data_IF_014576994786
#
_entry.id   IF_014576994786
#
_cell.length_a   1.000
_cell.length_b   1.000
_cell.length_c   1.000
_cell.angle_alpha   90.00
_cell.angle_beta   90.00
_cell.angle_gamma   90.00
#
_symmetry.space_group_name_H-M   'P 1'
#
loop_
_entity.id
_entity.type
_entity.pdbx_description
1 polymer ?
#
# COMPACT_ATOMS: atom_id res chain seq x y z
N UNK A 1 11.69 24.98 -10.84
CA UNK A 1 12.78 24.21 -10.41
C UNK A 1 13.93 23.43 -11.24
N UNK A 2 15.30 23.41 -11.46
CA UNK A 2 16.14 22.35 -11.57
C UNK A 2 17.06 21.95 -10.30
N UNK A 3 17.46 20.71 -10.21
CA UNK A 3 18.07 19.91 -8.97
C UNK A 3 18.94 18.99 -9.76
N UNK A 4 20.41 19.41 -9.50
CA UNK A 4 21.33 18.78 -10.01
C UNK A 4 21.72 17.85 -8.07
N UNK A 5 21.74 16.60 -8.68
CA UNK A 5 22.28 15.78 -7.42
C UNK A 5 23.81 14.94 -7.88
N UNK A 6 24.48 15.86 -7.69
CA UNK A 6 25.98 15.29 -7.92
C UNK A 6 26.60 14.52 -6.72
N UNK A 7 27.00 13.06 -7.32
CA UNK A 7 27.05 12.19 -6.24
C UNK A 7 28.34 11.50 -6.48
N UNK A 8 29.55 11.17 -5.14
CA UNK A 8 30.55 10.45 -5.62
C UNK A 8 30.43 9.20 -5.93
N UNK A 9 31.47 7.98 -6.27
CA UNK A 9 31.07 7.04 -7.23
C UNK A 9 30.79 6.09 -6.27
N UNK A 10 30.39 5.40 -4.52
CA UNK A 10 29.76 4.99 -3.98
C UNK A 10 28.19 5.46 -4.10
N UNK A 11 27.81 6.65 -3.99
CA UNK A 11 26.15 6.82 -4.12
C UNK A 11 26.02 6.90 -5.13
N UNK A 12 26.45 6.22 -6.26
CA UNK A 12 26.04 5.97 -8.05
C UNK A 12 24.71 5.39 -7.39
N UNK A 13 24.42 4.36 -7.06
CA UNK A 13 22.95 3.44 -7.12
C UNK A 13 21.97 4.03 -6.07
N UNK A 14 23.00 4.95 -5.01
CA UNK A 14 21.58 5.45 -4.68
C UNK A 14 21.15 6.99 -5.38
N UNK A 15 21.88 7.49 -5.63
CA UNK A 15 21.64 8.49 -6.46
C UNK A 15 20.80 8.15 -7.66
N UNK A 16 20.70 6.99 -8.52
CA UNK A 16 20.09 6.74 -9.30
C UNK A 16 18.66 6.74 -8.74
N UNK A 17 18.60 5.60 -7.50
CA UNK A 17 17.47 5.46 -6.70
C UNK A 17 16.71 6.41 -6.77
N UNK A 18 17.08 7.57 -5.65
CA UNK A 18 16.53 8.74 -5.89
C UNK A 18 15.76 9.12 -6.74
N UNK A 19 16.47 9.58 -7.98
CA UNK A 19 16.28 10.39 -8.83
C UNK A 19 14.83 9.41 -9.43
N UNK A 20 14.75 8.73 -9.47
CA UNK A 20 13.63 7.76 -10.06
C UNK A 20 12.55 7.51 -9.31
N UNK A 21 12.64 7.65 -7.91
CA UNK A 21 11.74 7.63 -6.96
C UNK A 21 11.10 9.34 -6.69
N UNK A 22 11.96 10.37 -6.66
CA UNK A 22 11.16 11.56 -6.44
C UNK A 22 11.10 12.26 -8.27
N UNK A 23 11.34 11.91 -9.28
CA UNK A 23 11.10 12.59 -10.51
C UNK A 23 9.53 12.15 -10.72
N UNK A 24 8.86 11.58 -10.31
CA UNK A 24 7.50 10.99 -10.94
C UNK A 24 6.75 12.09 -10.01
N UNK A 25 6.73 12.09 -8.67
CA UNK A 25 6.50 13.04 -7.61
C UNK A 25 6.53 14.14 -7.78
N UNK A 26 7.29 14.88 -8.48
CA UNK A 26 7.70 16.20 -8.58
C UNK A 26 7.64 17.03 -10.29
N UNK A 27 6.95 15.34 -11.17
CA UNK A 27 7.08 16.08 -12.74
C UNK A 27 6.61 17.38 -12.99
N UNK A 28 5.90 18.19 -12.23
CA UNK A 28 5.07 19.31 -12.70
C UNK A 28 6.14 20.71 -12.14
N UNK A 29 6.88 20.42 -10.91
CA UNK A 29 7.51 21.72 -10.63
C UNK A 29 9.12 21.53 -10.30
N UNK A 30 9.67 20.35 -10.71
CA UNK A 30 11.22 19.91 -10.79
C UNK A 30 11.52 18.83 -11.59
N UNK A 31 12.59 18.90 -12.11
CA UNK A 31 13.61 18.45 -12.69
C UNK A 31 14.67 17.76 -11.78
N UNK A 32 14.86 16.37 -11.44
CA UNK A 32 16.30 16.00 -10.97
C UNK A 32 17.12 15.81 -12.75
N UNK A 33 18.19 16.19 -12.31
CA UNK A 33 19.38 15.19 -13.19
C UNK A 33 20.85 15.12 -12.38
N UNK A 34 21.20 13.54 -12.94
CA UNK A 34 22.54 12.81 -12.28
C UNK A 34 23.33 13.88 -12.61
N UNK A 35 24.54 14.09 -11.93
CA UNK A 35 25.75 14.89 -12.48
C UNK A 35 26.74 13.59 -11.31
N UNK A 36 27.80 12.95 -12.35
CA UNK A 36 28.67 12.16 -11.54
C UNK A 36 30.03 12.84 -11.22
N UNK A 37 30.29 13.32 -10.09
CA UNK A 37 31.60 13.38 -9.89
C UNK A 37 32.73 12.44 -9.65
N UNK A 38 33.65 12.55 -9.92
CA UNK A 38 35.06 11.77 -10.19
C UNK A 38 36.21 12.20 -9.11
N UNK A 39 35.53 13.26 -7.39
CA UNK A 39 35.97 12.65 -5.98
C UNK A 39 35.81 11.36 -5.87
N UNK A 40 36.66 10.84 -5.45
CA UNK A 40 36.83 10.13 -4.59
C UNK A 40 35.86 10.23 -2.89
N UNK A 41 35.67 9.35 -2.60
CA UNK A 41 34.76 9.31 -1.00
C UNK A 41 35.67 9.45 -0.11
N UNK A 42 36.02 10.72 0.38
CA UNK A 42 36.48 10.86 1.76
C UNK A 42 36.01 10.42 3.40
N UNK A 43 36.89 9.72 4.43
CA UNK A 43 36.08 9.40 5.70
C UNK A 43 35.70 10.46 6.30
N UNK A 44 36.22 12.22 6.48
CA UNK A 44 35.80 13.13 6.63
C UNK A 44 35.93 14.20 5.34
N UNK A 45 34.96 14.92 5.43
CA UNK A 45 34.83 16.16 4.70
C UNK A 45 34.41 17.99 5.47
N UNK A 46 35.25 18.88 5.27
CA UNK A 46 34.74 20.62 5.93
C UNK A 46 33.51 20.41 5.03
N UNK A 47 32.73 21.95 5.54
CA UNK A 47 31.64 22.18 4.97
C UNK A 47 32.12 22.89 3.43
N UNK A 48 33.00 23.48 3.58
CA UNK A 48 33.98 24.59 2.69
C UNK A 48 34.19 22.99 1.10
N UNK A 49 35.00 21.87 1.51
CA UNK A 49 35.34 21.57 0.57
C UNK A 49 33.63 20.48 -0.12
N UNK A 50 32.95 20.68 0.73
CA UNK A 50 31.67 19.40 0.27
C UNK A 50 31.09 20.95 -0.84
N UNK A 51 30.84 22.18 -0.22
CA UNK A 51 30.16 23.11 -0.79
C UNK A 51 31.24 23.49 -2.27
N UNK A 52 32.33 23.27 -2.10
CA UNK A 52 33.43 23.28 -3.66
C UNK A 52 32.74 22.40 -4.22
N UNK A 53 32.82 21.48 -4.41
CA UNK A 53 32.32 20.27 -5.05
C UNK A 53 30.71 20.63 -6.06
N UNK A 54 29.86 21.03 -5.10
CA UNK A 54 28.44 22.09 -5.85
C UNK A 54 28.77 23.09 -6.61
N UNK A 55 29.71 24.13 -6.41
CA UNK A 55 30.03 25.37 -7.04
C UNK A 55 30.61 24.61 -7.86
N UNK A 56 31.86 23.83 -8.17
CA UNK A 56 32.36 23.32 -9.59
C UNK A 56 31.98 23.49 -10.22
N UNK A 57 30.60 21.98 -10.29
CA UNK A 57 29.75 21.47 -10.98
C UNK A 57 28.83 22.79 -11.33
N UNK A 58 28.01 23.76 -10.74
CA UNK A 58 27.75 24.60 -11.40
C UNK A 58 28.37 25.67 -12.27
N UNK A 59 29.57 25.88 -11.77
CA UNK A 59 30.54 26.70 -12.69
C UNK A 59 30.42 26.00 -14.09
N UNK A 60 31.06 24.40 -13.94
CA UNK A 60 31.41 23.86 -15.25
C UNK A 60 30.32 23.83 -16.30
N UNK A 61 28.99 24.40 -16.44
CA UNK A 61 27.81 24.16 -17.00
C UNK A 61 27.18 25.52 -17.78
N UNK A 62 28.25 26.59 -17.05
CA UNK A 62 27.20 28.21 -17.28
C UNK A 62 25.98 27.92 -16.88
N UNK A 63 25.75 27.17 -15.97
CA UNK A 63 24.36 26.98 -15.24
C UNK A 63 23.70 27.88 -14.26
N UNK A 64 23.90 28.94 -14.03
CA UNK A 64 23.75 30.26 -13.54
C UNK A 64 21.77 30.45 -13.78
N UNK A 65 20.96 29.68 -14.13
CA UNK A 65 19.82 29.93 -14.07
C UNK A 65 19.15 30.18 -13.09
N UNK A 66 18.19 30.82 -12.88
CA UNK A 66 17.68 31.16 -11.74
C UNK A 66 16.59 29.53 -11.30
N UNK A 67 16.75 29.97 -9.72
CA UNK A 67 16.16 28.65 -9.68
C UNK A 67 16.72 26.74 -9.83
N UNK A 68 18.14 27.08 -9.95
CA UNK A 68 18.74 25.73 -10.13
C UNK A 68 19.55 25.78 -8.81
N UNK A 69 19.61 24.32 -7.87
CA UNK A 69 20.07 23.93 -6.90
C UNK A 69 21.15 22.80 -6.96
N UNK A 70 22.01 22.86 -6.76
CA UNK A 70 23.68 21.71 -6.81
C UNK A 70 23.62 21.00 -5.35
N UNK A 71 23.29 19.81 -4.81
CA UNK A 71 23.34 19.16 -3.92
C UNK A 71 24.67 18.14 -4.22
N UNK A 72 25.43 17.76 -3.00
CA UNK A 72 26.61 17.08 -3.50
C UNK A 72 25.51 15.64 -2.14
N UNK A 73 25.80 14.44 -2.86
CA UNK A 73 25.26 13.60 -2.24
C UNK A 73 26.75 12.83 -1.86
N UNK A 74 27.23 12.80 -0.53
CA UNK A 74 28.56 11.94 -0.44
C UNK A 74 28.90 10.98 0.53
N UNK A 75 29.36 9.99 0.44
CA UNK A 75 29.57 9.13 1.05
C UNK A 75 30.75 9.78 2.45
N UNK A 76 31.07 9.64 3.73
CA UNK A 76 31.93 9.78 4.90
C UNK A 76 30.96 10.72 5.55
N UNK A 77 31.46 11.17 6.85
CA UNK A 77 31.42 12.09 7.71
C UNK A 77 31.77 14.05 7.21
N UNK A 78 30.65 14.64 7.71
CA UNK A 78 31.10 16.38 7.92
C UNK A 78 31.45 16.70 9.63
N UNK A 79 32.12 18.00 9.04
CA UNK A 79 32.13 18.46 10.25
C UNK A 79 30.90 19.61 10.97
N UNK A 80 30.97 19.25 12.09
CA UNK A 80 29.65 19.36 13.06
C UNK A 80 28.90 17.86 13.03
N UNK A 81 29.07 17.22 11.96
CA UNK A 81 28.20 15.95 12.07
C UNK A 81 26.68 16.07 11.58
N UNK A 82 26.21 16.53 10.49
CA UNK A 82 25.03 17.52 10.29
C UNK A 82 24.64 15.97 8.82
N UNK A 83 23.11 16.06 8.57
CA UNK A 83 22.75 15.13 7.93
C UNK A 83 22.63 15.55 6.66
N UNK A 84 22.45 17.31 6.46
CA UNK A 84 22.46 18.04 5.03
C UNK A 84 22.39 19.37 5.85
N UNK A 85 23.04 20.30 4.78
CA UNK A 85 23.08 21.64 4.80
C UNK A 85 23.62 21.94 3.63
N UNK A 86 22.94 23.82 3.57
CA UNK A 86 23.09 24.79 2.40
C UNK A 86 24.02 25.89 2.46
N UNK A 87 25.12 26.26 1.41
CA UNK A 87 25.63 27.61 1.90
C UNK A 87 25.05 29.18 1.90
N UNK A 88 25.08 29.56 2.91
CA UNK A 88 24.38 30.71 2.81
C UNK A 88 24.74 31.87 2.69
N UNK A 89 25.91 31.86 1.79
CA UNK A 89 26.38 33.15 1.37
C UNK A 89 25.75 32.85 -0.05
N UNK A 90 25.98 31.18 -0.66
CA UNK A 90 25.67 30.70 -1.83
C UNK A 90 24.06 29.62 -1.59
N UNK A 91 23.14 30.08 -1.71
CA UNK A 91 21.65 29.43 -0.86
C UNK A 91 21.14 28.10 -2.06
N UNK A 92 21.76 28.09 -3.37
CA UNK A 92 21.56 27.47 -4.42
C UNK A 92 22.70 25.67 -4.24
N UNK A 93 23.66 26.35 -3.41
CA UNK A 93 24.58 24.98 -2.84
C UNK A 93 24.67 24.69 -2.13
N UNK A 94 24.59 22.99 -1.80
CA UNK A 94 24.28 22.18 -0.44
C UNK A 94 24.97 20.46 -1.05
N UNK A 95 24.44 20.10 0.58
CA UNK A 95 24.99 18.63 0.30
C UNK A 95 24.01 18.04 0.97
N UNK A 96 24.06 16.41 0.65
CA UNK A 96 23.62 15.11 1.62
C UNK A 96 24.03 14.55 2.14
N UNK A 97 24.17 13.55 3.46
CA UNK A 97 24.86 12.96 3.81
C UNK A 97 24.11 11.47 3.04
N UNK A 98 25.12 10.36 2.59
CA UNK A 98 24.10 9.02 2.24
C UNK A 98 24.80 7.91 2.96
N UNK A 99 26.04 8.06 3.71
CA UNK A 99 26.33 7.28 4.45
C UNK A 99 26.09 7.29 6.25
N UNK A 100 25.68 6.27 6.89
CA UNK A 100 26.15 6.25 8.68
C UNK A 100 24.48 5.80 8.91
N UNK A 101 23.46 5.17 7.89
CA UNK A 101 22.02 5.51 7.77
C UNK A 101 22.15 3.96 8.43
N UNK A 102 22.29 2.96 8.22
CA UNK A 102 22.40 1.81 9.06
C UNK A 102 22.45 1.76 10.22
N UNK A 103 22.77 2.64 11.02
CA UNK A 103 22.97 2.84 12.78
C UNK A 103 21.41 3.23 13.29
N UNK A 104 20.91 3.43 12.28
CA UNK A 104 19.22 4.05 12.35
C UNK A 104 17.77 2.81 12.39
N UNK A 105 18.65 1.61 11.93
CA UNK A 105 17.63 0.26 11.84
C UNK A 105 16.22 0.94 10.73
N UNK A 106 16.97 1.53 9.79
CA UNK A 106 15.70 1.86 8.62
C UNK A 106 16.02 0.58 7.72
N UNK A 107 14.42 0.42 7.40
CA UNK A 107 14.04 -0.93 6.06
C UNK A 107 15.04 -0.19 4.79
N UNK A 108 14.89 0.72 4.66
CA UNK A 108 15.74 1.71 3.47
C UNK A 108 16.31 3.21 3.73
N UNK A 109 17.40 3.06 3.73
CA UNK A 109 18.29 4.31 3.80
C UNK A 109 17.74 5.64 2.89
N UNK A 110 16.89 4.45 1.70
CA UNK A 110 16.93 6.09 0.59
C UNK A 110 16.08 7.16 0.47
N UNK A 111 14.53 6.60 1.71
CA UNK A 111 14.11 7.45 2.31
C UNK A 111 14.41 8.47 3.47
N UNK A 112 15.13 8.44 4.21
CA UNK A 112 15.86 9.32 5.14
C UNK A 112 16.57 10.24 4.43
N UNK A 113 17.35 9.57 3.54
CA UNK A 113 18.18 10.54 2.35
C UNK A 113 17.32 11.77 1.38
N UNK A 114 16.28 11.16 0.77
CA UNK A 114 15.25 11.83 0.38
C UNK A 114 13.93 12.80 1.19
N UNK A 115 14.07 12.11 2.30
CA UNK A 115 13.81 13.41 3.63
C UNK A 115 14.29 14.34 3.66
N UNK A 116 15.92 14.50 4.02
CA UNK A 116 16.52 15.51 4.06
C UNK A 116 16.99 16.40 2.77
N UNK A 117 16.80 16.06 1.68
CA UNK A 117 17.25 16.16 0.78
C UNK A 117 16.08 17.30 0.37
N UNK A 118 14.61 16.69 0.56
CA UNK A 118 13.82 17.45 0.46
C UNK A 118 13.14 18.22 1.16
N UNK A 119 13.89 18.22 2.83
CA UNK A 119 13.55 19.46 3.71
C UNK A 119 14.68 19.86 3.22
N UNK A 120 15.80 19.90 2.79
CA UNK A 120 17.03 20.91 2.27
C UNK A 120 16.77 22.05 1.47
N UNK A 121 16.09 22.06 0.29
CA UNK A 121 15.33 22.11 -1.10
C UNK A 121 14.55 23.02 -0.49
N UNK A 122 13.60 22.32 0.41
CA UNK A 122 12.49 23.42 0.42
C UNK A 122 12.96 24.77 1.89
N UNK A 123 13.60 24.70 2.18
CA UNK A 123 14.59 25.45 3.24
C UNK A 123 15.65 26.51 1.91
N UNK A 124 16.15 25.58 0.97
CA UNK A 124 17.24 26.99 0.19
C UNK A 124 15.88 27.78 -0.74
N UNK A 125 14.95 26.83 -1.36
CA UNK A 125 13.97 27.83 -2.12
C UNK A 125 13.07 29.12 -1.33
N UNK A 126 12.86 29.11 -0.36
CA UNK A 126 12.01 29.81 0.72
C UNK A 126 12.88 30.86 1.28
N UNK A 127 13.76 30.18 1.99
CA UNK A 127 14.61 30.72 2.90
C UNK A 127 15.95 31.06 2.78
N UNK A 128 16.42 30.96 2.12
CA UNK A 128 18.20 30.73 1.51
C UNK A 128 18.35 32.17 1.33
N UNK A 129 17.69 33.33 1.16
CA UNK A 129 17.28 34.73 1.25
C UNK A 129 17.22 35.20 2.10
N UNK A 130 17.31 34.62 3.15
CA UNK A 130 17.41 35.23 4.89
C UNK A 130 18.44 35.39 4.89
N UNK A 131 18.85 36.79 5.71
CA UNK A 131 20.01 37.30 6.24
C UNK A 131 20.46 36.17 7.57
N UNK A 132 19.42 35.73 8.14
CA UNK A 132 19.31 34.86 9.47
C UNK A 132 19.18 33.83 9.23
N UNK A 133 20.37 32.44 8.70
CA UNK A 133 19.85 31.23 8.04
C UNK A 133 19.03 30.54 8.58
N UNK A 134 19.20 30.54 10.30
CA UNK A 134 18.41 29.30 11.17
C UNK A 134 17.35 29.95 11.59
N UNK A 135 16.47 30.81 11.02
CA UNK A 135 15.49 31.58 11.80
C UNK A 135 14.15 31.06 11.77
N UNK A 136 14.36 30.25 11.14
CA UNK A 136 13.22 29.02 10.68
C UNK A 136 13.36 28.54 11.05
N UNK A 137 13.97 27.37 11.69
CA UNK A 137 13.80 26.36 12.30
C UNK A 137 12.86 26.72 13.78
N UNK A 138 12.37 25.54 14.16
CA UNK A 138 11.74 25.15 15.79
C UNK A 138 12.87 24.82 16.42
N UNK A 139 12.99 26.08 17.54
CA UNK A 139 13.25 25.70 18.70
C UNK A 139 13.36 24.55 19.51
N UNK A 140 12.01 24.02 19.23
CA UNK A 140 11.37 22.83 20.12
C UNK A 140 10.99 21.80 19.13
N UNK A 141 11.01 20.74 19.18
CA UNK A 141 10.73 19.54 18.15
C UNK A 141 9.43 19.86 18.30
N UNK A 142 8.28 19.46 17.12
CA UNK A 142 6.78 19.40 16.94
C UNK A 142 6.36 18.20 15.94
N UNK A 143 7.70 17.83 15.23
CA UNK A 143 7.58 16.88 14.37
C UNK A 143 7.56 17.79 13.16
N UNK A 144 8.09 18.85 13.22
CA UNK A 144 7.50 19.37 11.63
C UNK A 144 9.16 19.49 11.02
N UNK A 145 9.59 19.27 9.49
CA UNK A 145 10.28 18.87 8.76
C UNK A 145 11.68 19.95 9.04
N UNK A 146 11.59 21.85 9.43
CA UNK A 146 12.03 22.29 9.92
C UNK A 146 12.31 22.23 11.69
N UNK A 147 12.01 21.67 12.45
CA UNK A 147 12.51 20.98 13.90
C UNK A 147 14.07 20.92 13.67
N UNK A 148 14.70 21.86 14.46
CA UNK A 148 15.70 21.98 14.83
C UNK A 148 16.52 20.66 15.81
N UNK A 149 17.21 19.27 15.02
CA UNK A 149 17.71 18.24 15.51
C UNK A 149 18.86 18.19 15.91
N UNK A 150 19.66 19.01 17.36
CA UNK A 150 20.82 18.89 17.48
C UNK A 150 21.31 17.46 17.88
N UNK A 151 20.66 16.34 18.23
CA UNK A 151 20.79 14.96 18.17
C UNK A 151 20.38 14.04 17.20
N UNK A 152 21.36 13.98 16.59
CA UNK A 152 21.35 12.98 15.33
C UNK A 152 20.44 11.68 15.51
N UNK A 153 20.62 10.73 16.79
CA UNK A 153 19.46 9.94 17.31
C UNK A 153 17.88 10.52 17.28
N UNK A 154 17.33 11.81 17.52
CA UNK A 154 15.82 12.31 17.42
C UNK A 154 15.56 12.30 15.43
N UNK A 155 16.42 12.03 14.66
CA UNK A 155 16.19 12.13 13.53
C UNK A 155 14.69 11.14 13.06
N UNK A 156 14.91 9.85 13.85
CA UNK A 156 13.47 8.86 13.57
C UNK A 156 12.32 9.67 14.05
N UNK A 157 12.20 10.54 14.91
CA UNK A 157 10.69 11.58 14.98
C UNK A 157 10.66 12.31 13.50
N UNK A 158 11.24 12.76 13.52
CA UNK A 158 11.08 13.57 11.70
C UNK A 158 11.01 12.39 10.96
N UNK A 159 11.26 11.42 10.89
CA UNK A 159 10.70 10.56 9.67
C UNK A 159 9.63 9.89 9.71
N UNK A 160 9.20 9.33 11.13
CA UNK A 160 7.68 9.16 11.30
C UNK A 160 6.83 9.87 11.17
N UNK A 161 6.79 11.38 11.49
CA UNK A 161 6.00 12.59 10.92
C UNK A 161 6.21 13.05 9.74
N UNK A 162 7.23 12.88 9.44
CA UNK A 162 7.50 13.48 7.92
C UNK A 162 6.38 14.36 7.41
N UNK A 163 6.59 15.58 8.09
CA UNK A 163 5.63 16.44 7.88
C UNK A 163 5.74 18.23 7.89
N UNK A 164 5.33 18.96 7.43
CA UNK A 164 5.30 20.19 7.57
C UNK A 164 4.25 20.92 8.47
N UNK A 165 4.44 21.85 9.30
CA UNK A 165 3.59 22.34 10.27
C UNK A 165 2.79 23.44 9.49
N UNK A 166 1.92 24.22 9.78
CA UNK A 166 1.18 25.37 9.70
C UNK A 166 1.73 26.71 9.47
N UNK A 167 2.74 26.58 10.39
CA UNK A 167 3.57 28.25 10.43
C UNK A 167 4.45 28.17 9.50
N UNK A 168 4.97 26.75 9.27
CA UNK A 168 6.13 27.20 8.39
C UNK A 168 5.33 26.90 6.74
N UNK A 169 4.24 26.59 6.30
CA UNK A 169 3.09 26.75 5.44
C UNK A 169 2.90 28.07 5.03
N UNK A 170 2.31 28.59 6.48
CA UNK A 170 2.17 30.20 6.41
C UNK A 170 3.31 30.85 6.04
N UNK A 171 4.24 30.86 6.41
CA UNK A 171 5.56 31.70 5.99
C UNK A 171 6.42 31.24 4.56
N UNK A 172 5.97 29.95 4.34
CA UNK A 172 6.39 29.77 3.15
C UNK A 172 5.29 30.79 1.85
N UNK A 173 4.08 30.34 2.05
CA UNK A 173 3.27 31.12 1.86
C UNK A 173 3.08 32.75 1.38
N UNK A 174 3.69 33.43 2.07
CA UNK A 174 4.49 34.82 2.16
C UNK A 174 5.49 35.22 1.69
N UNK A 175 6.25 34.27 1.50
CA UNK A 175 8.22 34.12 0.75
C UNK A 175 7.82 33.95 -1.25
N UNK A 176 6.91 32.58 -1.09
CA UNK A 176 6.47 32.00 -2.78
C UNK A 176 6.04 33.21 -3.56
N UNK A 177 7.30 33.33 -4.22
CA UNK A 177 7.21 34.20 -5.92
C UNK A 177 5.67 33.82 -6.58
N UNK A 178 5.37 32.79 -6.92
CA UNK A 178 4.33 32.42 -7.59
C UNK A 178 3.69 31.25 -7.12
N UNK A 179 2.47 31.18 -6.87
CA UNK A 179 1.77 31.15 -6.06
C UNK A 179 1.17 29.10 -6.61
N UNK A 180 1.00 28.88 -7.81
CA UNK A 180 0.89 28.06 -8.57
C UNK A 180 2.03 26.86 -8.61
N UNK A 181 3.15 27.12 -8.28
CA UNK A 181 4.30 26.88 -9.11
C UNK A 181 4.90 26.06 -6.90
N UNK A 182 4.78 27.13 -6.26
CA UNK A 182 5.13 26.52 -4.96
C UNK A 182 4.20 25.43 -4.61
N UNK A 183 2.57 25.73 -4.74
CA UNK A 183 1.30 25.02 -4.65
C UNK A 183 2.36 23.17 -5.39
N UNK A 184 2.17 23.25 -6.79
CA UNK A 184 3.12 22.31 -7.07
C UNK A 184 4.31 21.62 -6.45
N UNK A 185 5.03 22.13 -6.21
CA UNK A 185 6.43 21.71 -4.79
C UNK A 185 5.82 21.14 -4.13
N UNK A 186 4.92 22.10 -3.08
CA UNK A 186 4.68 21.46 -1.78
C UNK A 186 3.97 20.00 -1.66
N UNK A 187 3.22 19.97 -3.04
CA UNK A 187 2.10 18.49 -3.03
C UNK A 187 3.33 17.77 -3.24
N UNK A 188 4.21 17.69 -4.31
CA UNK A 188 5.17 16.67 -4.11
C UNK A 188 5.92 16.40 -3.10
N UNK A 189 6.52 17.70 -2.53
CA UNK A 189 7.21 16.86 -0.95
C UNK A 189 5.46 16.52 0.17
N UNK A 190 4.67 16.72 0.12
CA UNK A 190 3.65 15.92 0.75
C UNK A 190 3.25 14.55 0.17
N UNK A 191 3.33 14.59 -0.84
CA UNK A 191 3.26 12.98 -1.84
C UNK A 191 4.70 12.11 -1.30
N UNK A 192 6.10 12.74 -1.07
CA UNK A 192 6.92 12.12 -0.95
C UNK A 192 7.04 11.72 0.62
N UNK A 193 6.75 12.93 1.72
CA UNK A 193 6.88 12.44 2.93
C UNK A 193 5.55 11.35 3.47
N UNK A 194 4.46 11.16 2.36
CA UNK A 194 3.36 10.35 2.70
C UNK A 194 4.13 8.84 1.99
N UNK A 195 4.83 8.62 1.28
CA UNK A 195 5.17 7.95 0.85
C UNK A 195 6.54 7.12 1.71
N UNK A 196 7.21 8.30 2.09
CA UNK A 196 8.31 7.81 2.85
C UNK A 196 8.00 7.14 4.30
N UNK A 197 6.91 7.85 5.08
CA UNK A 197 6.24 7.47 6.49
C UNK A 197 5.89 5.96 6.16
N UNK A 198 4.98 5.36 5.06
CA UNK A 198 4.56 4.16 4.90
C UNK A 198 5.56 3.33 4.49
N UNK A 199 6.84 3.69 3.61
CA UNK A 199 7.81 3.07 3.70
C UNK A 199 9.01 2.36 4.78
N UNK A 200 8.91 3.61 5.62
CA UNK A 200 10.02 3.38 6.91
C UNK A 200 9.11 2.82 7.90
N UNK A 201 7.99 3.11 8.12
CA UNK A 201 7.15 2.28 9.23
C UNK A 201 6.20 1.60 9.69
N UNK A 202 5.86 1.05 8.36
CA UNK A 202 4.92 -0.26 8.43
C UNK A 202 5.08 -1.44 8.92
N UNK A 203 3.97 -1.08 9.60
CA UNK A 203 3.83 -2.38 10.64
C UNK A 203 2.97 -3.52 9.92
N UNK A 204 3.62 -4.50 9.65
CA UNK A 204 3.15 -6.17 9.43
C UNK A 204 2.42 -6.45 10.52
N UNK A 205 1.33 -6.33 10.96
CA UNK A 205 0.23 -6.44 12.00
C UNK A 205 0.12 -7.92 12.08
N UNK A 206 0.10 -8.24 10.52
CA UNK A 206 0.17 -10.26 10.27
C UNK A 206 1.36 -11.11 10.50
N UNK A 207 2.10 -10.30 10.42
CA UNK A 207 3.41 -10.95 11.47
C UNK A 207 3.20 -11.39 12.33
N UNK A 208 2.82 -9.77 13.52
CA UNK A 208 3.15 -9.80 14.95
C UNK A 208 1.74 -10.70 15.33
N UNK A 209 0.88 -10.56 14.73
CA UNK A 209 -1.21 -11.49 15.51
C UNK A 209 -1.15 -12.54 14.59
N UNK A 210 -0.99 -12.86 13.83
CA UNK A 210 -0.71 -13.98 12.71
C UNK A 210 -2.03 -14.19 12.30
N UNK A 211 -2.51 -14.87 11.40
CA UNK A 211 -4.42 -14.86 10.86
C UNK A 211 -5.25 -15.30 12.00
N UNK A 212 -6.31 -14.57 11.75
CA UNK A 212 -7.21 -15.55 12.41
C UNK A 212 -7.61 -17.02 11.99
N UNK A 213 -7.59 -17.85 12.58
CA UNK A 213 -7.99 -19.23 13.26
C UNK A 213 -9.31 -19.46 12.90
N UNK A 214 -10.12 -20.07 11.61
CA UNK A 214 -11.09 -20.61 11.50
C UNK A 214 -11.29 -21.67 10.76
N UNK A 215 -12.91 -22.24 11.24
CA UNK A 215 -13.22 -23.33 10.28
C UNK A 215 -14.62 -23.29 9.84
N UNK A 216 -15.09 -23.74 8.65
CA UNK A 216 -16.34 -23.24 8.47
C UNK A 216 -17.09 -24.63 8.08
N UNK A 217 -18.19 -24.96 9.48
CA UNK A 217 -18.84 -26.29 9.42
C UNK A 217 -20.00 -26.04 8.42
N UNK A 218 -20.38 -27.39 8.39
CA UNK A 218 -21.54 -27.72 7.57
C UNK A 218 -22.19 -28.80 8.40
N UNK A 219 -23.43 -28.75 8.96
CA UNK A 219 -23.91 -30.17 9.29
C UNK A 219 -25.13 -30.59 8.50
N UNK A 220 -25.29 -31.65 9.42
CA UNK A 220 -26.71 -32.70 8.41
C UNK A 220 -27.71 -31.79 7.86
N UNK A 221 -27.93 -30.98 8.20
CA UNK A 221 -29.19 -30.00 7.50
C UNK A 221 -28.47 -29.36 6.73
N UNK A 222 -27.66 -28.54 6.58
CA UNK A 222 -27.12 -28.25 5.48
C UNK A 222 -27.60 -26.96 6.06
N UNK A 223 -27.34 -26.25 7.21
CA UNK A 223 -26.73 -25.21 8.13
C UNK A 223 -25.39 -24.90 7.69
N UNK A 224 -24.81 -23.61 7.89
CA UNK A 224 -23.35 -23.32 8.12
C UNK A 224 -22.92 -22.60 8.94
N UNK A 225 -21.57 -22.93 9.80
CA UNK A 225 -21.62 -22.47 10.87
C UNK A 225 -19.62 -22.11 10.38
N UNK A 226 -19.76 -20.91 11.40
CA UNK A 226 -18.13 -20.74 11.33
C UNK A 226 -17.53 -20.12 12.74
N UNK A 227 -16.77 -21.30 12.52
CA UNK A 227 -15.96 -20.88 14.36
C UNK A 227 -14.62 -20.26 14.08
N UNK A 228 -14.75 -19.39 14.67
CA UNK A 228 -13.29 -18.44 14.91
C UNK A 228 -12.80 -17.96 15.80
N UNK A 229 -11.43 -18.41 16.47
CA UNK A 229 -11.16 -18.99 17.43
C UNK A 229 -11.58 -19.28 19.00
N UNK A 230 -12.51 -20.25 18.40
CA UNK A 230 -13.51 -20.81 19.19
C UNK A 230 -14.37 -19.82 19.41
N UNK A 231 -14.68 -19.12 19.08
CA UNK A 231 -16.35 -18.38 19.13
C UNK A 231 -17.07 -18.78 17.81
N UNK A 232 -18.52 -19.14 18.00
CA UNK A 232 -19.17 -19.61 17.13
C UNK A 232 -20.44 -18.42 16.26
N UNK A 233 -20.46 -18.49 14.89
CA UNK A 233 -21.47 -17.46 14.29
C UNK A 233 -22.08 -18.37 13.24
N UNK A 234 -23.55 -18.54 13.43
CA UNK A 234 -24.23 -18.63 12.34
C UNK A 234 -24.29 -17.97 11.07
N UNK A 235 -24.04 -18.88 9.96
CA UNK A 235 -23.56 -17.96 8.69
C UNK A 235 -25.31 -17.56 8.15
N UNK A 236 -25.83 -17.20 7.63
CA UNK A 236 -27.64 -16.57 6.92
C UNK A 236 -27.30 -17.13 5.94
N UNK A 237 -27.44 -18.24 5.39
CA UNK A 237 -27.45 -18.54 4.37
C UNK A 237 -29.04 -20.10 4.43
N UNK A 238 -29.87 -19.15 3.63
CA UNK A 238 -31.15 -19.94 3.68
C UNK A 238 -30.86 -21.66 3.15
N UNK A 239 -32.20 -22.65 4.03
CA UNK A 239 -32.38 -23.60 3.74
C UNK A 239 -32.99 -23.25 2.51
N UNK A 240 -33.57 -24.43 1.73
CA UNK A 240 -33.60 -24.75 0.38
C UNK A 240 -32.24 -24.04 -1.07
N UNK A 241 -32.81 -23.46 -1.85
CA UNK A 241 -32.12 -23.72 -3.17
C UNK A 241 -30.93 -22.38 -2.99
N UNK A 242 -30.68 -21.44 -1.62
CA UNK A 242 -29.58 -21.08 -1.50
C UNK A 242 -28.17 -21.63 -0.67
N UNK A 243 -28.85 -22.45 0.20
CA UNK A 243 -27.97 -23.63 0.87
C UNK A 243 -27.58 -24.85 0.00
N UNK A 244 -28.28 -24.61 -0.93
CA UNK A 244 -27.86 -26.15 -2.14
C UNK A 244 -26.67 -25.35 -3.05
N UNK A 245 -26.99 -24.17 -3.45
CA UNK A 245 -25.89 -23.13 -4.45
C UNK A 245 -24.91 -23.02 -3.73
N UNK A 246 -24.70 -22.83 -2.55
CA UNK A 246 -23.58 -22.61 -1.69
C UNK A 246 -22.72 -23.58 -2.10
N UNK A 247 -23.19 -24.69 -1.10
CA UNK A 247 -23.25 -26.09 -1.16
C UNK A 247 -21.93 -26.62 -2.36
N UNK A 248 -23.18 -26.68 -3.71
CA UNK A 248 -22.39 -27.10 -4.89
C UNK A 248 -21.00 -25.88 -5.12
N UNK A 249 -21.24 -24.91 -4.61
CA UNK A 249 -20.15 -24.01 -5.08
C UNK A 249 -18.94 -24.39 -3.89
N UNK A 250 -19.14 -24.62 -2.80
CA UNK A 250 -18.17 -25.45 -1.83
C UNK A 250 -17.47 -26.41 -2.55
N UNK A 251 -18.37 -27.25 -3.45
CA UNK A 251 -17.55 -28.27 -3.76
C UNK A 251 -16.94 -28.07 -5.25
N UNK A 252 -17.25 -27.55 -5.98
CA UNK A 252 -16.69 -27.06 -7.12
C UNK A 252 -16.15 -25.39 -7.12
N UNK A 253 -14.60 -26.54 -6.61
CA UNK A 253 -13.48 -25.45 -6.67
C UNK A 253 -13.00 -24.49 -7.94
N UNK A 254 -13.36 -25.08 -8.53
CA UNK A 254 -12.97 -24.31 -10.13
C UNK A 254 -14.08 -23.63 -10.60
N UNK A 255 -15.01 -23.00 -9.50
CA UNK A 255 -16.06 -22.39 -9.89
C UNK A 255 -17.38 -22.75 -10.92
N UNK A 256 -18.69 -22.05 -11.03
CA UNK A 256 -19.18 -22.69 -11.93
C UNK A 256 -20.05 -21.17 -12.85
N UNK A 257 -19.82 -21.58 -14.13
CA UNK A 257 -20.55 -20.21 -15.18
C UNK A 257 -22.23 -20.78 -14.92
N UNK A 258 -22.81 -19.44 -15.04
CA UNK A 258 -24.98 -20.10 -15.16
C UNK A 258 -24.90 -21.17 -16.66
N UNK A 259 -23.52 -20.86 -17.96
CA UNK A 259 -23.73 -21.66 -18.92
C UNK A 259 -23.92 -23.28 -17.90
N UNK A 260 -22.82 -23.63 -17.24
CA UNK A 260 -22.30 -24.93 -16.62
C UNK A 260 -23.88 -25.51 -16.60
N UNK A 261 -24.80 -24.96 -15.86
CA UNK A 261 -26.01 -25.81 -15.37
C UNK A 261 -26.86 -26.38 -16.78
N UNK A 262 -26.56 -26.06 -17.60
CA UNK A 262 -26.92 -26.89 -19.44
C UNK A 262 -26.26 -28.38 -19.48
N UNK A 263 -25.49 -28.09 -18.88
CA UNK A 263 -24.26 -29.42 -18.37
C UNK A 263 -25.04 -30.54 -17.57
N UNK A 264 -25.71 -31.52 -18.09
CA UNK A 264 -26.34 -32.96 -17.01
C UNK A 264 -25.77 -33.40 -15.72
N UNK A 265 -24.56 -32.86 -15.83
CA UNK A 265 -24.11 -33.48 -14.33
C UNK A 265 -23.96 -32.26 -13.80
N UNK A 266 -23.83 -31.00 -14.00
CA UNK A 266 -23.99 -30.11 -12.86
C UNK A 266 -25.35 -29.83 -12.43
N UNK A 267 -26.37 -30.04 -13.53
CA UNK A 267 -27.91 -29.78 -12.91
C UNK A 267 -28.11 -31.31 -12.42
N UNK A 268 -27.62 -32.21 -12.15
CA UNK A 268 -27.98 -33.04 -11.62
C UNK A 268 -27.16 -33.47 -10.04
N UNK A 269 -25.89 -32.77 -9.95
CA UNK A 269 -25.30 -32.18 -8.83
C UNK A 269 -26.52 -31.42 -7.84
N UNK A 270 -26.68 -30.44 -8.46
CA UNK A 270 -27.41 -29.37 -7.97
C UNK A 270 -29.02 -30.30 -7.46
N UNK A 271 -29.81 -30.41 -8.67
CA UNK A 271 -30.74 -31.08 -8.09
C UNK A 271 -30.62 -32.58 -7.05
N UNK A 272 -29.83 -33.27 -7.18
CA UNK A 272 -29.57 -34.17 -6.04
C UNK A 272 -29.17 -34.24 -4.42
N UNK A 273 -28.56 -32.60 -4.79
CA UNK A 273 -28.56 -31.95 -3.38
C UNK A 273 -29.68 -31.02 -2.79
N UNK A 274 -30.24 -30.85 -3.60
CA UNK A 274 -31.63 -29.86 -3.57
C UNK A 274 -32.61 -31.06 -2.71
N UNK A 275 -32.79 -31.66 -3.39
CA UNK A 275 -33.51 -33.17 -3.46
C UNK A 275 -33.59 -33.76 -1.79
N UNK A 276 -32.59 -34.17 -1.68
CA UNK A 276 -31.83 -35.23 -0.87
C UNK A 276 -32.10 -34.43 0.88
N UNK A 277 -31.61 -33.17 0.14
CA UNK A 277 -31.89 -32.62 1.64
C UNK A 277 -33.01 -31.09 1.82
N UNK A 278 -34.03 -31.09 1.17
CA UNK A 278 -34.88 -30.27 1.24
C UNK A 278 -36.28 -30.64 0.51
N UNK A 279 -36.13 -31.91 -0.40
CA UNK A 279 -37.53 -32.60 -0.74
C UNK A 279 -37.66 -33.32 0.49
N UNK A 280 -39.08 -33.58 0.77
CA UNK A 280 -39.34 -34.66 1.29
C UNK A 280 -40.88 -35.37 1.17
N UNK A 281 -41.62 -34.92 0.07
CA UNK A 281 -42.63 -35.13 -0.84
C UNK A 281 -42.43 -35.24 -2.32
N UNK A 282 -42.12 -35.88 -3.57
CA UNK A 282 -42.14 -35.19 -4.64
C UNK A 282 -41.28 -36.30 -5.30
N UNK A 283 -41.14 -36.56 -6.76
CA UNK A 283 -40.41 -37.00 -7.67
C UNK A 283 -39.23 -36.10 -8.12
N UNK A 284 -38.10 -36.69 -8.03
CA UNK A 284 -36.49 -36.37 -8.35
C UNK A 284 -36.79 -36.28 -9.94
N UNK A 285 -37.74 -37.26 -10.75
CA UNK A 285 -37.76 -37.12 -12.11
C UNK A 285 -38.48 -35.99 -12.97
N UNK A 286 -39.35 -35.82 -11.58
CA UNK A 286 -40.49 -34.10 -11.93
C UNK A 286 -39.64 -33.04 -11.68
N UNK A 287 -38.66 -32.72 -10.44
CA UNK A 287 -38.14 -31.73 -10.53
C UNK A 287 -36.75 -31.64 -11.49
N UNK A 288 -36.50 -32.55 -11.89
CA UNK A 288 -35.43 -32.29 -12.83
C UNK A 288 -36.26 -32.20 -14.15
N UNK A 289 -37.37 -32.48 -14.71
CA UNK A 289 -38.06 -32.12 -15.77
C UNK A 289 -38.54 -30.25 -16.02
N UNK A 290 -38.70 -30.21 -14.43
CA UNK A 290 -39.17 -28.72 -14.95
C UNK A 290 -37.88 -27.93 -14.77
N UNK A 291 -36.51 -27.94 -14.48
CA UNK A 291 -35.63 -27.61 -14.14
C UNK A 291 -35.29 -27.47 -15.64
N UNK A 292 -34.92 -28.90 -16.52
CA UNK A 292 -34.90 -28.74 -17.52
C UNK A 292 -35.80 -27.94 -18.85
N UNK A 293 -37.36 -27.95 -18.41
CA UNK A 293 -37.91 -26.85 -18.69
C UNK A 293 -37.28 -25.46 -18.60
N UNK A 294 -37.27 -25.00 -17.52
CA UNK A 294 -36.31 -24.09 -17.30
C UNK A 294 -35.26 -23.42 -17.77
N UNK A 295 -34.54 -24.24 -17.99
CA UNK A 295 -33.22 -23.99 -18.98
C UNK A 295 -33.69 -23.92 -20.51
N UNK A 296 -34.67 -24.84 -20.84
CA UNK A 296 -35.08 -24.13 -22.21
C UNK A 296 -35.68 -22.84 -22.18
N UNK A 297 -36.56 -22.48 -21.41
CA UNK A 297 -37.54 -21.15 -21.39
C UNK A 297 -36.43 -20.41 -21.02
N UNK A 298 -35.01 -20.39 -20.70
CA UNK A 298 -34.54 -19.34 -20.46
C UNK A 298 -34.54 -18.07 -18.66
N UNK A 299 -35.43 -19.12 -18.68
CA UNK A 299 -35.47 -18.49 -17.17
C UNK A 299 -34.93 -19.37 -15.91
N UNK A 300 -33.93 -20.41 -15.97
CA UNK A 300 -33.03 -20.99 -14.73
C UNK A 300 -32.44 -19.77 -14.00
N UNK A 301 -31.35 -19.38 -14.91
CA UNK A 301 -30.41 -17.99 -14.62
C UNK A 301 -30.91 -17.28 -13.89
N UNK A 302 -32.42 -16.39 -14.23
CA UNK A 302 -33.66 -15.72 -13.40
C UNK A 302 -33.85 -16.38 -11.99
N UNK A 303 -33.31 -17.54 -11.55
CA UNK A 303 -34.15 -17.94 -10.42
C UNK A 303 -32.76 -18.10 -9.81
N UNK A 304 -31.38 -18.04 -10.10
CA UNK A 304 -30.44 -18.12 -9.49
C UNK A 304 -29.47 -16.75 -8.70
N UNK A 305 -29.34 -15.73 -9.74
CA UNK A 305 -29.21 -14.53 -9.91
C UNK A 305 -29.36 -13.71 -8.02
N UNK A 306 -30.70 -13.86 -7.96
CA UNK A 306 -31.52 -12.67 -6.92
C UNK A 306 -30.78 -13.88 -5.45
N UNK A 307 -30.43 -15.09 -5.73
CA UNK A 307 -30.01 -16.10 -4.67
C UNK A 307 -28.46 -15.63 -4.41
N UNK A 308 -27.82 -15.39 -5.37
CA UNK A 308 -26.18 -15.05 -5.40
C UNK A 308 -26.32 -13.69 -4.27
N UNK A 309 -26.82 -12.78 -4.95
CA UNK A 309 -27.05 -11.31 -4.46
C UNK A 309 -27.72 -10.80 -2.80
N UNK A 310 -28.60 -12.24 -2.99
CA UNK A 310 -29.16 -11.94 -1.13
C UNK A 310 -27.96 -12.50 -0.53
N UNK A 311 -27.68 -13.90 -0.70
CA UNK A 311 -26.03 -14.60 0.33
C UNK A 311 -25.40 -13.84 0.32
N UNK A 312 -24.81 -13.01 -0.60
CA UNK A 312 -23.78 -11.86 -0.48
C UNK A 312 -24.06 -10.81 0.62
N UNK A 313 -25.34 -10.44 0.43
CA UNK A 313 -25.88 -9.46 1.44
C UNK A 313 -25.49 -9.75 2.64
N UNK A 314 -26.49 -11.11 3.17
CA UNK A 314 -26.59 -11.88 4.40
C UNK A 314 -24.98 -12.01 4.77
N UNK A 315 -24.35 -12.54 4.54
CA UNK A 315 -22.76 -12.64 4.57
C UNK A 315 -22.03 -11.74 5.10
N UNK A 316 -22.42 -10.85 4.17
CA UNK A 316 -21.04 -9.28 4.21
C UNK A 316 -22.05 -8.50 5.96
N UNK A 317 -23.32 -8.60 6.49
CA UNK A 317 -23.66 -8.06 7.29
C UNK A 317 -23.29 -9.15 8.67
N UNK A 318 -23.10 -10.32 8.27
CA UNK A 318 -22.70 -11.36 9.09
C UNK A 318 -21.33 -11.75 9.59
N UNK A 319 -20.11 -10.89 8.55
CA UNK A 319 -18.82 -11.17 8.75
C UNK A 319 -17.91 -9.32 8.66
N UNK A 320 -18.92 -8.86 8.90
CA UNK A 320 -18.63 -7.25 9.26
C UNK A 320 -17.34 -6.86 9.82
N UNK A 321 -17.13 -7.59 11.31
CA UNK A 321 -16.21 -7.47 11.80
C UNK A 321 -15.02 -8.73 11.53
N UNK A 322 -15.32 -9.62 10.43
CA UNK A 322 -14.14 -10.66 9.78
C UNK A 322 -13.98 -10.44 8.15
N UNK A 323 -13.39 -8.83 7.89
CA UNK A 323 -13.30 -8.24 6.20
C UNK A 323 -12.59 -9.71 6.05
N UNK A 324 -11.16 -10.26 6.07
CA UNK A 324 -10.13 -11.51 5.76
C UNK A 324 -10.92 -12.99 5.51
N UNK A 325 -12.10 -13.19 6.85
CA UNK A 325 -12.77 -14.55 6.25
C UNK A 325 -13.75 -14.10 5.27
N UNK A 326 -14.41 -13.15 5.23
CA UNK A 326 -15.58 -12.75 4.26
C UNK A 326 -15.03 -12.69 2.92
N UNK A 327 -14.28 -12.50 2.63
CA UNK A 327 -13.36 -12.55 1.15
C UNK A 327 -13.03 -13.71 0.71
N UNK A 328 -13.06 -14.86 1.87
CA UNK A 328 -12.50 -16.25 1.15
C UNK A 328 -13.92 -16.86 1.24
N UNK A 329 -15.29 -16.54 2.20
CA UNK A 329 -16.22 -17.26 1.98
C UNK A 329 -17.54 -16.34 1.17
N UNK A 330 -16.85 -15.10 0.57
CA UNK A 330 -18.31 -14.73 -0.24
C UNK A 330 -18.01 -15.22 -1.39
N UNK A 331 -19.29 -15.79 -1.82
CA UNK A 331 -19.58 -15.78 -3.51
C UNK A 331 -18.94 -14.85 -4.38
N UNK A 332 -17.65 -14.91 -4.99
CA UNK A 332 -16.80 -14.08 -5.87
C UNK A 332 -17.80 -14.13 -7.04
N UNK A 333 -18.21 -13.63 -8.13
CA UNK A 333 -18.08 -13.28 -9.57
C UNK A 333 -17.16 -12.64 -10.11
N UNK A 334 -16.41 -13.44 -11.49
CA UNK A 334 -15.22 -12.83 -12.09
C UNK A 334 -15.43 -13.22 -13.98
N UNK A 335 -15.77 -12.17 -14.22
CA UNK A 335 -16.73 -12.51 -15.98
C UNK A 335 -17.62 -13.68 -16.02
N UNK A 336 -18.27 -14.06 -15.25
CA UNK A 336 -19.73 -14.61 -14.74
C UNK A 336 -19.00 -15.74 -14.16
N UNK A 337 -18.07 -16.21 -14.26
CA UNK A 337 -17.40 -17.53 -13.29
C UNK A 337 -17.91 -17.01 -11.77
N UNK A 338 -18.98 -18.36 -10.94
CA UNK A 338 -18.89 -18.02 -9.73
C UNK A 338 -18.52 -18.87 -8.95
N UNK A 339 -17.59 -18.41 -7.20
CA UNK A 339 -16.88 -19.42 -6.99
C UNK A 339 -16.67 -19.00 -5.70
N UNK A 340 -16.40 -19.57 -4.73
CA UNK A 340 -16.17 -19.38 -3.08
C UNK A 340 -14.80 -19.58 -2.71
N UNK A 341 -13.36 -18.51 -2.77
CA UNK A 341 -12.20 -18.79 -2.62
C UNK A 341 -11.53 -19.86 -1.31
N UNK A 342 -12.04 -20.17 -0.88
CA UNK A 342 -12.11 -20.77 0.45
C UNK A 342 -11.04 -21.93 0.50
N UNK A 343 -10.25 -22.15 0.91
CA UNK A 343 -9.01 -23.03 1.63
C UNK A 343 -10.25 -24.66 2.22
N UNK A 344 -10.16 -25.54 1.16
CA UNK A 344 -10.59 -26.28 1.77
C UNK A 344 -10.34 -27.23 2.60
N UNK A 345 -9.21 -26.80 3.42
CA UNK A 345 -8.61 -27.31 4.74
C UNK A 345 -9.52 -26.72 6.07
N UNK A 346 -10.27 -25.83 5.97
CA UNK A 346 -10.98 -25.05 6.44
C UNK A 346 -12.62 -25.74 6.57
N UNK A 347 -12.24 -26.50 5.78
CA UNK A 347 -14.06 -26.96 5.71
C UNK A 347 -14.11 -28.42 6.69
N UNK A 348 -15.14 -28.78 7.43
CA UNK A 348 -15.99 -29.30 8.58
C UNK A 348 -17.19 -30.05 7.76
N UNK A 349 -16.49 -31.27 7.32
CA UNK A 349 -18.05 -31.81 7.36
C UNK A 349 -18.77 -32.80 8.66
N UNK A 350 -19.22 -32.12 9.24
CA UNK A 350 -20.35 -32.92 10.01
C UNK A 350 -21.28 -33.94 9.67
N UNK A 351 -20.88 -34.74 8.77
CA UNK A 351 -21.75 -35.89 8.00
C UNK A 351 -21.94 -37.42 8.42
N UNK A 352 -22.47 -37.58 9.18
CA UNK A 352 -22.30 -39.23 9.50
C UNK A 352 -22.70 -39.85 8.11
N UNK A 353 -21.54 -40.37 7.19
CA UNK A 353 -22.16 -41.48 6.07
C UNK A 353 -22.38 -42.67 7.03
N UNK A 354 -23.50 -42.45 6.86
CA UNK A 354 -24.32 -44.04 7.10
C UNK A 354 -23.64 -44.68 6.09
N UNK A 355 -22.62 -45.57 5.73
CA UNK A 355 -22.17 -46.59 4.82
C UNK A 355 -23.43 -47.39 4.56
N UNK A 356 -23.72 -47.82 2.97
CA UNK A 356 -24.33 -48.30 2.52
C UNK A 356 -24.72 -49.69 3.06
N UNK A 357 -25.61 -50.13 4.08
CA UNK A 357 -25.68 -51.51 3.83
C UNK A 357 -26.32 -52.27 2.55
N UNK A 358 -24.61 -52.26 1.85
CA UNK A 358 -25.75 -54.05 0.58
C UNK A 358 -26.19 -55.24 1.77
N UNK A 359 -27.04 -55.26 0.98
CA UNK A 359 -28.48 -56.19 1.85
C UNK A 359 -29.30 -56.19 0.78
#
# INVERSE_FOLDING_TARGET
MKVYLIYDHPSSLLANALQAYLSPLFSKSCEFTLCANRETARENWTWDELFDVSYKEQSLGNKEAKESYFIFLFQGKNEGNWFASFDHHRPSLGFVQTSGWELYQLSNPLYAIAYHLLTLLTAMKFFGNEESPNTFYHGKSIGCMFDFTGFKSEVIYKLQSAYICKDCLESIKQRAPEKVEALNYLQGVTDAFLSIRHNLFQVDLKSLFGNLAYKLHVNERMTFGLEIEGKWINLPISKGREATLYMLLLHNQRGLRYIDFKKEAVLEDYLSLYFRYFVSKGSYEELYRQAKQQIKDHTFRKSLEPLISRMRKKLAEALLNYPEIKEQLYIQNQDGLMYIPLNRKFLVHNIQIKQRMVG
#
